data_IF_927467246963
#
_entry.id   IF_927467246963
#
_cell.length_a   1.000
_cell.length_b   1.000
_cell.length_c   1.000
_cell.angle_alpha   90.00
_cell.angle_beta   90.00
_cell.angle_gamma   90.00
#
_symmetry.space_group_name_H-M   'P 1'
#
loop_
_entity.id
_entity.type
_entity.pdbx_description
1 polymer ?
#
# COMPACT_ATOMS: atom_id res chain seq x y z
N UNK A 1 5.79 2.36 31.87
CA UNK A 1 6.12 1.31 31.08
C UNK A 1 6.08 0.87 29.46
N UNK A 2 6.62 0.83 28.88
CA UNK A 2 6.55 0.49 27.45
C UNK A 2 6.25 -0.77 27.14
N UNK A 3 5.29 -1.17 26.40
CA UNK A 3 5.37 -2.77 26.00
C UNK A 3 6.52 -3.24 24.71
N UNK A 4 7.18 -3.22 25.10
CA UNK A 4 8.05 -3.78 23.73
C UNK A 4 7.70 -5.35 23.30
N UNK A 5 6.91 -4.71 21.55
CA UNK A 5 6.84 -5.85 20.49
C UNK A 5 7.66 -6.76 21.05
N UNK A 6 6.35 -8.01 21.47
CA UNK A 6 7.23 -9.01 21.26
C UNK A 6 7.72 -9.72 19.99
N UNK A 7 8.61 -10.07 19.48
CA UNK A 7 9.44 -10.50 17.89
C UNK A 7 8.15 -11.79 17.47
N UNK A 8 7.41 -12.51 18.18
CA UNK A 8 6.85 -13.15 18.08
C UNK A 8 5.24 -13.02 17.53
N UNK A 9 5.16 -11.52 17.79
CA UNK A 9 3.77 -11.26 17.26
C UNK A 9 3.60 -11.50 15.90
N UNK A 10 2.53 -12.13 15.32
CA UNK A 10 2.65 -11.99 13.55
C UNK A 10 2.56 -10.16 13.10
N UNK A 11 3.14 -9.93 12.76
CA UNK A 11 3.18 -8.47 12.04
C UNK A 11 3.04 -9.42 10.55
N UNK A 12 1.76 -8.61 10.45
CA UNK A 12 0.59 -8.80 9.05
C UNK A 12 0.72 -7.78 8.68
N UNK A 13 1.70 -7.70 7.53
CA UNK A 13 2.06 -7.25 6.63
C UNK A 13 0.62 -7.33 5.07
N UNK A 14 0.56 -5.84 5.38
CA UNK A 14 -1.19 -6.20 4.50
C UNK A 14 -0.32 -6.22 2.52
N UNK A 15 -1.14 -6.33 1.71
CA UNK A 15 -0.75 -5.43 0.63
C UNK A 15 -2.14 -5.48 -0.52
N UNK A 16 -1.88 -5.08 -1.16
CA UNK A 16 -2.81 -4.73 -2.65
C UNK A 16 -2.66 -4.36 -3.92
N UNK A 17 -2.52 -4.76 -5.07
CA UNK A 17 -2.06 -4.31 -6.16
C UNK A 17 -2.99 -3.59 -7.63
N UNK A 18 -2.63 -3.21 -8.20
CA UNK A 18 -3.29 -1.76 -8.86
C UNK A 18 -3.42 -2.02 -10.38
N UNK A 19 -3.81 -1.64 -10.86
CA UNK A 19 -3.44 -1.48 -12.90
C UNK A 19 -4.55 -0.43 -13.24
N UNK A 20 -4.23 0.39 -14.56
CA UNK A 20 -5.07 0.93 -14.92
C UNK A 20 -6.32 0.23 -15.60
N UNK A 21 -7.55 0.65 -15.73
CA UNK A 21 -8.59 -0.39 -16.90
C UNK A 21 -8.16 -0.40 -18.30
N UNK A 22 -8.48 -1.58 -18.59
CA UNK A 22 -8.20 -2.04 -19.92
C UNK A 22 -8.25 -0.77 -21.13
N UNK A 23 -7.37 -0.30 -21.77
CA UNK A 23 -7.91 0.29 -22.78
C UNK A 23 -7.02 1.76 -22.57
N UNK A 24 -8.22 2.82 -23.40
CA UNK A 24 -7.46 4.32 -23.23
C UNK A 24 -6.94 4.96 -22.31
N UNK A 25 -5.89 5.34 -22.10
CA UNK A 25 -4.67 5.52 -20.63
C UNK A 25 -4.13 4.04 -20.11
N UNK A 26 -4.56 3.38 -20.11
CA UNK A 26 -3.73 2.01 -19.72
C UNK A 26 -2.44 1.96 -19.33
N UNK A 27 -1.91 2.61 -20.20
CA UNK A 27 -0.54 2.93 -19.57
C UNK A 27 0.11 4.40 -19.28
N UNK A 28 -1.04 4.76 -18.91
CA UNK A 28 -0.40 6.14 -18.09
C UNK A 28 -0.07 6.17 -16.98
N UNK A 29 1.27 6.17 -16.16
CA UNK A 29 1.86 5.99 -15.09
C UNK A 29 1.22 6.34 -14.27
N UNK A 30 0.92 7.84 -14.92
CA UNK A 30 0.86 9.04 -13.53
C UNK A 30 -0.58 9.09 -12.98
N UNK A 31 -1.54 8.38 -14.19
CA UNK A 31 -2.92 8.28 -13.33
C UNK A 31 -2.71 6.90 -12.73
N UNK A 32 -2.13 5.98 -13.16
CA UNK A 32 -1.76 5.01 -11.88
C UNK A 32 -1.10 5.62 -10.79
N UNK A 33 -0.25 6.43 -10.70
CA UNK A 33 -0.01 6.89 -9.24
C UNK A 33 -0.94 7.71 -8.60
N UNK A 34 -1.77 8.30 -9.22
CA UNK A 34 -2.79 8.62 -8.48
C UNK A 34 -3.85 7.71 -8.02
N UNK A 35 -4.30 6.79 -8.46
CA UNK A 35 -5.09 6.12 -8.24
C UNK A 35 -4.81 5.10 -6.44
N UNK A 36 -3.20 4.74 -6.97
CA UNK A 36 -2.89 3.96 -5.87
C UNK A 36 -2.86 4.90 -4.78
N UNK A 37 -2.32 6.49 -4.72
CA UNK A 37 -2.41 7.29 -3.51
C UNK A 37 -3.71 7.55 -3.03
N UNK A 38 -4.78 7.68 -3.90
CA UNK A 38 -6.36 7.71 -3.43
C UNK A 38 -6.68 6.21 -2.72
N UNK A 39 -6.54 5.14 -3.17
CA UNK A 39 -6.30 3.74 -2.49
C UNK A 39 -5.54 3.75 -1.15
N UNK A 40 -4.19 4.40 -1.11
CA UNK A 40 -3.66 4.70 0.48
C UNK A 40 -4.45 5.35 1.04
N UNK A 41 -4.97 6.62 0.56
CA UNK A 41 -5.90 7.45 1.77
C UNK A 41 -6.85 6.91 2.10
N UNK A 42 -7.80 6.29 0.98
CA UNK A 42 -9.09 5.30 1.59
C UNK A 42 -8.63 3.88 2.47
N UNK A 43 -6.91 3.57 3.19
CA UNK A 43 -7.02 3.01 4.12
C UNK A 43 -6.81 3.26 5.42
N UNK A 44 -6.67 4.74 5.90
CA UNK A 44 -6.73 5.59 6.56
C UNK A 44 -5.31 5.33 7.13
N UNK A 45 -4.87 5.54 8.52
CA UNK A 45 -3.18 5.69 9.38
C UNK A 45 -3.21 4.18 9.07
N UNK A 46 -1.83 4.12 7.96
CA UNK A 46 -0.93 3.39 7.34
C UNK A 46 0.51 3.34 7.78
N UNK A 47 1.25 2.39 7.82
CA UNK A 47 2.85 2.50 7.65
C UNK A 47 3.39 1.86 5.90
N UNK A 48 3.25 2.60 4.94
CA UNK A 48 3.56 1.99 4.16
C UNK A 48 5.10 1.59 3.71
N UNK A 49 5.58 0.48 3.75
CA UNK A 49 6.74 0.03 3.69
C UNK A 49 7.35 -0.06 2.26
N UNK A 50 6.81 -0.81 0.70
CA UNK A 50 6.97 -0.71 -0.35
C UNK A 50 5.94 -0.72 -1.35
N UNK A 51 6.42 -0.05 -2.06
CA UNK A 51 6.06 -0.50 -3.05
C UNK A 51 6.42 -0.43 -4.69
N UNK A 52 6.02 -1.96 -5.47
CA UNK A 52 6.64 -2.57 -6.50
C UNK A 52 6.17 -2.51 -7.43
N UNK A 53 6.57 -1.36 -8.61
CA UNK A 53 6.08 -1.82 -9.91
C UNK A 53 6.55 -2.68 -10.57
N UNK A 54 5.29 -3.73 -11.60
CA UNK A 54 5.14 -4.57 -12.79
C UNK A 54 4.98 -3.90 -13.82
N UNK A 55 5.58 -4.31 -15.09
CA UNK A 55 5.17 -4.07 -16.07
C UNK A 55 4.78 -5.81 -16.84
N UNK A 56 3.61 -5.77 -17.97
CA UNK A 56 3.13 -7.36 -18.13
C UNK A 56 3.27 -6.83 -19.18
N UNK A 57 4.15 -7.53 -20.59
CA UNK A 57 3.99 -7.03 -22.11
C UNK A 57 2.89 -7.76 -22.46
N UNK A 58 1.62 -7.11 -23.36
CA UNK A 58 0.41 -7.89 -23.27
C UNK A 58 0.51 -7.71 -25.11
N UNK A 59 -1.20 -8.34 -26.00
CA UNK A 59 -1.15 -8.42 -27.19
C UNK A 59 -1.55 -6.07 -27.05
N UNK A 60 -2.00 -6.48 -26.43
CA UNK A 60 -2.92 -4.60 -26.03
C UNK A 60 -1.75 -3.39 -25.42
N UNK A 61 -0.31 -4.07 -25.76
CA UNK A 61 0.79 -3.33 -24.78
C UNK A 61 1.05 -3.04 -23.49
N UNK A 62 2.06 -2.60 -23.21
CA UNK A 62 3.00 -2.86 -22.05
C UNK A 62 1.40 -2.39 -20.88
N UNK A 63 1.27 -3.44 -19.82
CA UNK A 63 0.45 -3.56 -18.57
C UNK A 63 1.05 -3.30 -17.37
N UNK A 64 0.96 -1.96 -16.77
CA UNK A 64 1.83 -1.52 -15.42
C UNK A 64 0.80 -1.96 -14.37
N UNK A 65 1.51 -2.38 -13.33
CA UNK A 65 0.36 -2.57 -12.10
C UNK A 65 1.58 -2.00 -11.01
N UNK A 66 0.99 -1.39 -9.96
CA UNK A 66 1.83 -1.23 -8.53
C UNK A 66 1.00 -2.22 -7.34
N UNK A 67 2.22 -3.21 -6.43
CA UNK A 67 1.24 -3.78 -5.59
C UNK A 67 2.23 -2.48 -4.40
N UNK A 68 1.28 -2.24 -3.59
CA UNK A 68 1.51 -1.80 -2.24
C UNK A 68 1.82 -2.44 -0.90
N UNK A 69 2.78 -2.67 -0.36
CA UNK A 69 3.09 -3.55 0.92
C UNK A 69 2.50 -2.57 2.22
N UNK A 70 2.37 -2.78 3.28
CA UNK A 70 1.57 -1.76 4.15
C UNK A 70 1.20 -2.79 5.68
N UNK A 71 1.42 -1.93 6.62
CA UNK A 71 1.16 -2.31 8.24
C UNK A 71 -0.01 -1.49 8.70
N UNK A 72 -0.94 -1.65 9.18
CA UNK A 72 -2.08 -0.87 9.54
C UNK A 72 -1.44 -0.37 11.17
N UNK A 73 -1.88 0.76 11.66
CA UNK A 73 -1.22 1.34 12.38
C UNK A 73 -2.56 0.63 13.48
N UNK A 74 -1.93 -0.33 15.24
CA UNK A 74 -2.57 -0.71 15.85
C UNK A 74 -3.49 0.42 16.55
N UNK A 75 -4.55 0.25 16.71
CA UNK A 75 -5.38 1.76 17.43
C UNK A 75 -5.32 1.59 18.73
N UNK A 76 -3.90 1.09 19.24
CA UNK A 76 -3.92 0.60 21.10
C UNK A 76 -2.45 1.48 21.42
N UNK A 77 -1.87 2.61 20.11
CA UNK A 77 -1.32 3.52 20.93
C UNK A 77 -1.92 4.72 21.75
N UNK A 78 -2.95 4.46 22.35
CA UNK A 78 -3.57 5.41 22.99
C UNK A 78 -3.09 5.47 24.54
N UNK A 79 -2.67 7.25 24.57
CA UNK A 79 -2.20 7.33 25.79
C UNK A 79 -0.95 7.20 26.35
N UNK A 80 0.24 7.83 26.00
CA UNK A 80 1.40 8.40 27.13
C UNK A 80 0.54 9.13 27.93
N UNK A 81 0.79 9.06 29.54
CA UNK A 81 0.63 9.58 30.77
C UNK A 81 1.75 10.67 30.35
N UNK A 82 1.51 11.44 30.60
CA UNK A 82 2.68 12.79 30.73
C UNK A 82 2.65 12.54 32.06
N UNK A 83 4.34 12.72 32.80
CA UNK A 83 4.91 12.64 34.10
C UNK A 83 5.64 13.83 33.40
#
# INVERSE_FOLDING_TARGET
MARQHDPRDPWSVYHFSQSNPKGAGQGDISALLRRVADSIDALGEVDVQDLMMHTEVTADGDWHSITVYYERADEDRGAEPTD
#
